data_IF_251155440830
#
_entry.id   IF_251155440830
#
_cell.length_a   1.000
_cell.length_b   1.000
_cell.length_c   1.000
_cell.angle_alpha   90.00
_cell.angle_beta   90.00
_cell.angle_gamma   90.00
#
_symmetry.space_group_name_H-M   'P 1'
#
loop_
_entity.id
_entity.type
_entity.pdbx_description
1 polymer ?
#
# COMPACT_ATOMS: atom_id res chain seq x y z
N UNK A 1 2.51 8.86 -4.41
CA UNK A 1 3.44 8.11 -4.13
C UNK A 1 3.80 6.47 -4.97
N UNK A 2 4.69 6.57 -5.59
CA UNK A 2 4.87 5.34 -6.33
C UNK A 2 5.68 4.63 -6.06
N UNK A 3 5.09 3.33 -6.25
CA UNK A 3 5.24 2.41 -5.58
C UNK A 3 6.78 1.41 -6.33
N UNK A 4 7.47 0.92 -5.73
CA UNK A 4 8.92 0.19 -6.78
C UNK A 4 8.69 -1.42 -6.21
N UNK A 5 7.99 -2.38 -7.00
CA UNK A 5 7.84 -3.38 -6.56
C UNK A 5 8.82 -4.45 -6.10
N UNK A 6 8.47 -5.25 -4.39
CA UNK A 6 9.27 -5.79 -4.00
C UNK A 6 10.70 -4.80 -3.23
N UNK A 7 11.14 -3.34 -3.52
CA UNK A 7 12.12 -2.68 -2.97
C UNK A 7 11.40 -1.59 -2.48
N UNK A 8 10.03 -1.08 -2.14
CA UNK A 8 9.39 -0.26 -1.45
C UNK A 8 8.91 1.11 -2.26
N UNK A 9 8.75 2.12 -1.67
CA UNK A 9 8.52 3.47 -2.36
C UNK A 9 9.27 4.63 -2.50
N UNK A 10 9.14 5.28 -3.72
CA UNK A 10 10.08 6.51 -3.93
C UNK A 10 10.95 7.03 -2.64
N UNK A 11 10.12 7.15 -1.65
CA UNK A 11 11.06 7.81 -0.34
C UNK A 11 11.76 7.13 0.54
N UNK A 12 10.93 5.53 0.82
CA UNK A 12 11.05 4.38 1.60
C UNK A 12 11.54 3.27 1.27
N UNK A 13 12.66 2.36 1.55
CA UNK A 13 13.18 1.15 0.85
C UNK A 13 13.54 0.01 1.48
N UNK A 14 13.16 -1.04 1.51
CA UNK A 14 13.17 -2.32 2.41
C UNK A 14 15.17 -2.14 2.36
N UNK A 15 15.16 -2.22 3.89
CA UNK A 15 16.64 -2.35 4.13
C UNK A 15 17.38 -1.29 4.49
N UNK A 16 16.34 0.13 4.67
CA UNK A 16 16.72 1.65 5.17
C UNK A 16 16.93 1.22 6.73
N UNK A 17 17.68 2.36 6.93
CA UNK A 17 17.87 2.30 8.49
C UNK A 17 16.57 3.36 9.23
N UNK A 18 16.25 3.05 10.23
CA UNK A 18 14.89 4.04 11.23
C UNK A 18 15.11 5.20 10.79
N UNK A 19 16.68 5.73 10.97
CA UNK A 19 17.03 7.14 11.08
C UNK A 19 17.18 7.15 9.96
N UNK A 20 17.61 6.98 8.38
CA UNK A 20 17.16 7.18 7.06
C UNK A 20 15.94 7.86 7.22
N UNK A 21 14.74 6.99 7.71
CA UNK A 21 13.33 6.98 7.28
C UNK A 21 12.93 7.81 7.88
N UNK A 22 13.07 8.32 9.35
CA UNK A 22 13.04 9.35 9.96
C UNK A 22 13.76 10.80 9.74
N UNK A 23 14.67 10.90 9.09
CA UNK A 23 15.55 11.84 8.51
C UNK A 23 14.51 12.59 7.07
N UNK A 24 14.05 11.40 6.19
CA UNK A 24 12.89 11.53 4.90
C UNK A 24 12.13 11.98 5.15
N UNK A 25 10.57 11.52 6.34
CA UNK A 25 9.02 11.43 6.35
C UNK A 25 9.41 12.33 7.94
N UNK A 26 10.37 12.66 8.96
CA UNK A 26 10.18 13.14 10.35
C UNK A 26 9.69 12.32 11.33
N UNK A 27 9.50 12.48 12.53
CA UNK A 27 9.49 11.77 13.43
C UNK A 27 7.74 10.97 13.71
N UNK A 28 7.56 9.37 13.64
CA UNK A 28 6.56 8.83 13.66
C UNK A 28 5.52 9.58 14.63
N UNK A 29 4.31 9.46 13.86
CA UNK A 29 3.02 9.98 14.69
C UNK A 29 2.50 8.89 15.84
N UNK A 30 2.82 7.45 15.39
CA UNK A 30 2.88 6.56 16.19
C UNK A 30 4.27 5.48 16.45
N UNK A 31 4.27 4.39 17.26
CA UNK A 31 4.92 3.73 17.72
C UNK A 31 6.71 4.42 17.29
N UNK A 32 6.84 5.44 18.09
CA UNK A 32 8.29 5.64 17.86
C UNK A 32 9.06 4.33 18.75
N UNK A 33 9.95 4.29 18.08
CA UNK A 33 11.08 3.35 18.84
C UNK A 33 10.01 1.82 18.63
N UNK A 34 8.92 1.14 18.04
CA UNK A 34 8.37 0.24 17.45
C UNK A 34 8.68 -0.45 16.68
N UNK A 35 8.13 -1.75 16.50
CA UNK A 35 8.41 -2.49 15.42
C UNK A 35 7.62 -2.05 14.53
N UNK A 36 6.27 -1.22 14.55
CA UNK A 36 5.55 -0.91 13.84
C UNK A 36 5.86 0.72 14.14
N UNK A 37 6.27 1.83 13.10
CA UNK A 37 5.78 3.24 13.23
C UNK A 37 4.99 3.32 11.83
N UNK A 38 4.23 4.56 12.71
CA UNK A 38 3.22 5.87 11.89
C UNK A 38 3.45 6.36 11.28
N UNK A 39 3.92 6.71 9.77
CA UNK A 39 4.33 8.44 9.24
C UNK A 39 2.86 8.98 8.87
N UNK A 40 2.99 10.51 8.57
CA UNK A 40 1.88 11.13 8.52
C UNK A 40 1.96 11.78 7.33
N UNK A 41 2.45 11.27 6.21
CA UNK A 41 2.91 11.36 5.01
C UNK A 41 1.95 11.66 4.35
N UNK A 42 1.90 12.02 3.08
CA UNK A 42 0.58 11.74 2.17
C UNK A 42 1.12 10.98 0.97
N UNK A 43 0.54 9.73 0.84
CA UNK A 43 -0.31 8.71 1.79
C UNK A 43 0.52 8.52 2.91
N UNK A 44 -0.40 8.39 4.13
CA UNK A 44 0.12 7.80 5.08
C UNK A 44 1.11 6.81 5.15
N UNK A 45 2.21 6.48 5.11
CA UNK A 45 2.99 5.31 5.86
C UNK A 45 2.82 4.24 6.76
N UNK A 46 2.69 3.08 6.72
CA UNK A 46 3.02 2.31 7.83
C UNK A 46 4.23 1.35 7.68
N UNK A 47 5.66 1.76 8.53
CA UNK A 47 6.85 0.95 8.13
C UNK A 47 6.79 0.17 9.43
N UNK A 48 7.16 -1.29 8.99
CA UNK A 48 7.53 -2.10 9.92
C UNK A 48 9.15 -2.32 9.57
N UNK A 49 9.42 -2.59 11.17
CA UNK A 49 10.98 -2.46 11.19
C UNK A 49 11.28 -4.47 11.66
N UNK A 50 12.56 -4.45 10.86
CA UNK A 50 13.09 -5.87 11.60
C UNK A 50 13.46 -5.48 12.83
N UNK A 51 14.13 -6.64 13.31
CA UNK A 51 15.07 -6.53 14.63
C UNK A 51 16.07 -5.80 14.84
N UNK A 52 16.90 -5.56 13.51
CA UNK A 52 18.10 -4.83 13.32
C UNK A 52 17.79 -3.30 13.04
N UNK A 53 16.72 -2.74 13.47
CA UNK A 53 16.20 -1.55 12.53
C UNK A 53 16.25 -1.40 11.30
N UNK A 54 16.15 -2.39 10.77
CA UNK A 54 15.84 -1.88 8.99
C UNK A 54 14.72 -2.09 8.50
N UNK A 55 13.85 -1.48 8.01
CA UNK A 55 13.05 -1.97 6.73
C UNK A 55 12.35 -2.77 6.26
N UNK A 56 11.60 -3.78 6.87
CA UNK A 56 11.18 -5.17 6.33
C UNK A 56 9.94 -4.82 5.60
N UNK A 57 8.84 -4.19 5.78
CA UNK A 57 7.69 -3.67 5.27
C UNK A 57 6.92 -2.50 4.82
N UNK A 58 6.67 -1.97 3.87
CA UNK A 58 6.02 -0.57 3.47
C UNK A 58 4.68 -0.69 3.38
N UNK A 59 4.20 0.16 3.77
CA UNK A 59 2.83 0.18 3.77
C UNK A 59 2.26 1.24 3.62
N UNK A 60 1.35 1.54 1.89
CA UNK A 60 0.88 2.79 2.17
C UNK A 60 -0.56 3.08 2.18
N UNK A 61 -1.31 4.05 2.63
CA UNK A 61 -2.99 4.08 2.91
C UNK A 61 -3.54 4.87 1.60
N UNK A 62 -4.48 4.73 1.14
CA UNK A 62 -5.66 5.66 0.47
C UNK A 62 -5.52 7.08 1.31
N UNK A 63 -5.40 8.51 0.89
CA UNK A 63 -5.46 9.34 1.10
C UNK A 63 -6.97 10.26 1.30
N UNK A 64 -7.92 9.50 -0.03
CA UNK A 64 -9.21 10.40 -0.23
C UNK A 64 -9.07 11.51 -0.79
N UNK A 65 -8.05 11.65 -1.54
CA UNK A 65 -8.50 12.93 -2.65
C UNK A 65 -8.16 12.64 -4.28
N UNK A 66 -8.19 11.45 -4.39
CA UNK A 66 -7.53 11.22 -5.49
C UNK A 66 -6.24 11.97 -6.23
N UNK A 67 -5.57 11.42 -7.22
CA UNK A 67 -4.52 11.94 -7.95
C UNK A 67 -3.01 11.45 -7.20
N UNK A 68 -1.83 12.45 -6.94
CA UNK A 68 -1.07 12.82 -6.67
C UNK A 68 -0.94 12.36 -5.05
N UNK A 69 -1.90 12.53 -4.38
CA UNK A 69 -1.92 11.67 -2.77
C UNK A 69 -2.35 10.34 -2.79
N UNK A 70 -2.49 9.85 -3.63
CA UNK A 70 -2.89 8.55 -3.63
C UNK A 70 -1.71 7.49 -3.98
N UNK A 71 -1.26 6.29 -3.78
CA UNK A 71 -0.50 5.03 -4.50
C UNK A 71 -0.93 5.20 -5.69
N UNK A 72 0.66 5.30 -6.36
CA UNK A 72 0.48 5.47 -7.72
C UNK A 72 1.76 4.04 -8.60
N UNK A 73 1.51 3.11 -9.23
CA UNK A 73 2.66 2.29 -10.18
C UNK A 73 2.43 2.24 -11.80
N UNK A 74 3.42 2.97 -12.38
CA UNK A 74 3.78 2.65 -13.50
C UNK A 74 2.36 3.68 -14.26
N UNK A 75 2.34 4.97 -13.65
CA UNK A 75 1.42 5.75 -13.90
C UNK A 75 -0.20 5.66 -13.55
N UNK A 76 -0.35 4.19 -13.01
CA UNK A 76 -1.89 3.78 -12.74
C UNK A 76 -2.38 4.13 -11.23
N UNK A 77 -3.19 5.17 -10.68
CA UNK A 77 -3.68 5.07 -9.53
C UNK A 77 -4.10 3.73 -8.42
N UNK A 78 -3.17 3.44 -7.23
CA UNK A 78 -3.94 1.86 -6.79
C UNK A 78 -4.89 2.21 -5.92
N UNK A 79 -5.12 3.33 -5.16
CA UNK A 79 -5.56 3.22 -4.33
C UNK A 79 -7.21 4.24 -4.35
N UNK A 80 -8.19 3.84 -3.57
CA UNK A 80 -9.24 4.65 -3.57
C UNK A 80 -9.95 4.74 -4.86
N UNK A 81 -9.60 3.25 -5.50
CA UNK A 81 -10.00 2.60 -6.59
C UNK A 81 -10.87 1.42 -6.44
N UNK A 82 -11.68 1.01 -7.29
CA UNK A 82 -12.83 -0.22 -7.04
C UNK A 82 -11.54 -1.48 -7.43
N UNK A 83 -11.30 -2.32 -6.37
CA UNK A 83 -10.16 -3.31 -6.44
C UNK A 83 -10.33 -3.90 -7.11
N UNK A 84 -11.00 -4.30 -8.21
CA UNK A 84 -11.69 -5.69 -9.17
C UNK A 84 -10.84 -4.68 -10.74
N UNK A 85 -10.89 -3.25 -10.92
CA UNK A 85 -9.99 -2.66 -11.56
C UNK A 85 -9.26 -2.44 -11.66
N UNK A 86 -8.63 -1.99 -10.43
CA UNK A 86 -6.96 -2.33 -10.25
C UNK A 86 -6.31 -3.37 -9.90
N UNK A 87 -6.65 -4.91 -9.83
CA UNK A 87 -6.37 -5.77 -10.45
C UNK A 87 -6.13 -6.53 -11.91
N UNK A 88 -7.23 -5.73 -12.76
CA UNK A 88 -7.47 -5.59 -13.99
C UNK A 88 -6.53 -4.97 -14.94
N UNK A 89 -6.22 -3.25 -14.42
CA UNK A 89 -4.79 -3.06 -14.97
C UNK A 89 -3.90 -3.39 -14.47
N UNK A 90 -3.31 -4.11 -13.51
CA UNK A 90 -2.31 -4.62 -13.33
C UNK A 90 -2.23 -6.25 -13.84
N UNK A 91 -2.81 -6.75 -14.43
CA UNK A 91 -2.79 -8.01 -14.99
C UNK A 91 -2.39 -7.49 -16.63
N UNK A 92 -3.17 -6.48 -16.81
CA UNK A 92 -3.00 -6.02 -18.57
C UNK A 92 -1.89 -5.48 -18.60
N UNK A 93 -0.92 -4.77 -17.91
CA UNK A 93 0.44 -4.41 -17.32
C UNK A 93 1.29 -5.94 -17.82
N UNK A 94 0.39 -7.45 -17.47
CA UNK A 94 2.21 -8.17 -17.42
C UNK A 94 1.67 -8.99 -16.14
N UNK A 95 1.68 -8.27 -15.26
CA UNK A 95 1.75 -8.90 -13.61
C UNK A 95 0.91 -9.73 -13.38
N UNK A 96 1.55 -10.93 -12.40
CA UNK A 96 0.72 -11.94 -12.13
C UNK A 96 0.02 -11.96 -10.57
N UNK A 97 -0.68 -12.32 -10.01
CA UNK A 97 -0.83 -12.21 -8.39
C UNK A 97 -1.84 -13.31 -8.04
N UNK A 98 -1.57 -13.98 -6.84
CA UNK A 98 -2.36 -14.72 -5.85
C UNK A 98 -3.54 -13.90 -5.07
N UNK A 99 -4.78 -14.83 -5.09
CA UNK A 99 -5.47 -13.53 -4.46
C UNK A 99 -5.41 -14.14 -2.62
N UNK A 100 -5.52 -13.08 -1.70
CA UNK A 100 -5.72 -13.27 -0.30
C UNK A 100 -6.76 -12.93 -0.20
N UNK A 101 -6.73 -12.98 1.71
CA UNK A 101 -8.63 -12.82 2.37
C UNK A 101 -9.09 -11.67 1.86
N UNK A 102 -8.26 -9.99 1.33
CA UNK A 102 -8.68 -8.78 1.53
C UNK A 102 -8.05 -8.22 0.56
N UNK A 103 -7.02 -9.23 -0.10
CA UNK A 103 -6.98 -8.48 -1.64
C UNK A 103 -5.90 -9.40 -2.77
N UNK A 104 -5.03 -8.98 -3.25
CA UNK A 104 -3.94 -9.66 -4.24
C UNK A 104 -2.41 -9.57 -3.56
N UNK A 105 -2.07 -10.65 -3.38
CA UNK A 105 -0.91 -10.42 -3.63
C UNK A 105 -0.09 -10.69 -4.62
N UNK A 106 1.06 -9.61 -5.34
CA UNK A 106 1.84 -9.33 -6.56
C UNK A 106 2.86 -10.29 -6.85
N UNK A 107 2.91 -11.34 -7.73
CA UNK A 107 4.07 -11.84 -7.49
C UNK A 107 6.14 -10.85 -7.72
N UNK A 108 5.74 -9.63 -7.92
CA UNK A 108 6.60 -8.62 -8.35
C UNK A 108 6.81 -8.01 -7.11
N UNK A 109 6.13 -8.23 -5.67
CA UNK A 109 6.16 -7.93 -4.66
C UNK A 109 5.71 -6.83 -4.26
N UNK A 110 4.70 -6.70 -4.07
CA UNK A 110 3.61 -5.92 -3.71
C UNK A 110 2.13 -6.52 -3.42
N UNK A 111 1.52 -6.04 -2.50
CA UNK A 111 -0.19 -6.78 -2.36
C UNK A 111 -1.19 -4.97 -1.88
N UNK A 112 -2.20 -5.42 -3.29
CA UNK A 112 -3.56 -4.66 -2.82
C UNK A 112 -4.43 -5.18 -2.46
N UNK A 113 -5.20 -4.33 -1.56
CA UNK A 113 -6.03 -4.47 -0.54
C UNK A 113 -7.48 -3.96 -0.02
N UNK A 114 -8.49 -4.59 0.46
CA UNK A 114 -9.73 -3.66 1.12
C UNK A 114 -9.73 -4.27 2.30
N UNK A 115 -9.62 -3.32 3.46
CA UNK A 115 -10.24 -3.83 4.55
C UNK A 115 -11.83 -3.39 5.15
N UNK A 116 -12.79 -2.86 3.80
CA UNK A 116 -14.57 -2.75 3.82
C UNK A 116 -14.49 -0.98 4.28
N UNK A 117 -13.13 -0.67 4.58
CA UNK A 117 -13.54 0.61 5.59
C UNK A 117 -14.49 1.57 4.24
N UNK A 118 -13.52 1.76 3.29
CA UNK A 118 -14.61 2.14 1.74
C UNK A 118 -15.94 1.59 1.79
N UNK A 119 -17.02 2.18 1.52
CA UNK A 119 -18.07 1.79 0.62
C UNK A 119 -17.97 2.20 -1.28
N UNK A 120 -18.36 1.51 -1.53
CA UNK A 120 -18.39 1.91 -3.27
C UNK A 120 -19.13 2.95 -3.57
N UNK A 121 -20.12 3.64 -2.69
CA UNK A 121 -20.37 5.42 -3.04
C UNK A 121 -19.51 6.12 -2.36
N UNK A 122 -18.42 5.72 -1.52
CA UNK A 122 -17.29 6.51 -1.13
C UNK A 122 -16.78 7.29 -2.53
N UNK A 123 -16.20 6.48 -3.54
CA UNK A 123 -15.93 6.67 -4.67
C UNK A 123 -16.87 6.86 -6.22
N UNK A 124 -18.00 6.46 -5.88
CA UNK A 124 -18.94 6.16 -7.36
C UNK A 124 -20.39 6.55 -5.96
N UNK A 125 -20.45 8.09 -6.12
CA UNK A 125 -22.21 8.45 -5.95
C UNK A 125 -23.15 8.29 -6.13
N UNK A 126 -23.36 7.61 -7.28
CA UNK A 126 -24.45 6.75 -8.12
C UNK A 126 -24.62 5.77 -7.63
N UNK A 127 -23.42 4.98 -6.91
CA UNK A 127 -23.32 3.35 -6.75
C UNK A 127 -24.85 3.09 -5.71
N UNK A 128 -25.79 1.92 -5.97
CA UNK A 128 -26.35 1.56 -4.68
C UNK A 128 -25.96 1.59 -3.46
N UNK A 129 -27.03 1.57 -2.31
CA UNK A 129 -26.72 1.60 -1.10
C UNK A 129 -25.93 -0.15 -0.58
N UNK A 130 -26.45 -0.54 -1.12
CA UNK A 130 -25.91 -2.32 -1.13
C UNK A 130 -24.78 -2.58 -2.32
N UNK A 131 -24.17 -1.84 -2.17
CA UNK A 131 -22.71 -2.33 -3.51
C UNK A 131 -21.67 -2.46 -2.64
N UNK A 132 -21.25 -3.70 -2.83
CA UNK A 132 -20.48 -4.58 -2.16
C UNK A 132 -19.06 -4.33 -2.85
N UNK A 133 -19.47 -3.87 -3.90
CA UNK A 133 -17.86 -4.03 -4.26
C UNK A 133 -16.68 -3.26 -3.79
N UNK A 134 -15.52 -4.12 -3.68
CA UNK A 134 -14.46 -3.64 -2.76
C UNK A 134 -13.77 -2.01 -3.07
N UNK A 135 -13.41 -1.31 -2.46
CA UNK A 135 -12.35 -0.44 -2.73
C UNK A 135 -11.11 -0.41 -1.98
N UNK A 136 -10.14 -0.57 -3.32
CA UNK A 136 -9.09 -0.49 -2.80
C UNK A 136 -8.10 0.58 -1.49
N UNK A 137 -7.45 -0.14 -0.58
CA UNK A 137 -7.35 1.09 0.85
C UNK A 137 -5.86 1.10 0.82
N UNK A 138 -5.21 0.08 0.53
CA UNK A 138 -4.26 0.35 1.03
C UNK A 138 -3.00 -0.63 -0.15
N UNK A 139 -1.54 -0.82 0.08
CA UNK A 139 -0.98 -1.10 -0.91
C UNK A 139 0.49 -1.43 -0.04
N UNK A 140 1.31 -2.42 0.30
CA UNK A 140 1.96 -3.10 0.93
C UNK A 140 2.96 -3.85 0.23
N UNK A 141 4.13 -3.06 0.22
CA UNK A 141 5.78 -3.69 -0.46
C UNK A 141 6.77 -4.20 0.18
N UNK A 142 7.53 -5.65 -0.51
CA UNK A 142 7.93 -6.00 -0.14
C UNK A 142 8.46 -7.30 -0.67
N UNK A 143 9.56 -8.42 -0.60
CA UNK A 143 9.53 -8.92 -1.63
C UNK A 143 8.28 -9.96 -1.53
N UNK A 144 8.26 -10.84 -2.27
CA UNK A 144 6.68 -11.64 -2.35
C UNK A 144 6.97 -12.72 -1.58
N UNK A 145 8.26 -13.53 -1.04
CA UNK A 145 8.14 -13.98 0.05
C UNK A 145 7.96 -13.58 1.27
N UNK A 146 7.93 -12.60 1.94
CA UNK A 146 7.25 -11.83 2.69
C UNK A 146 5.81 -12.41 3.21
N UNK A 147 5.00 -12.48 2.27
CA UNK A 147 3.95 -12.36 1.69
C UNK A 147 3.16 -13.86 2.16
N UNK A 148 4.10 -14.75 1.13
CA UNK A 148 3.75 -16.17 1.39
C UNK A 148 4.08 -16.94 2.68
N UNK A 149 5.62 -16.31 2.85
CA UNK A 149 6.15 -17.10 4.64
C UNK A 149 5.82 -16.76 5.65
N UNK A 150 5.39 -15.05 5.95
CA UNK A 150 4.97 -14.63 6.80
C UNK A 150 3.37 -14.82 7.03
#
# INVERSE_FOLDING_TARGET
MEIIPGIGVNTVRIGDRRSQVEESTGPPHHGPGGQRAVYTTAPMLVITYAADETVELVEAHYSGEDGPAEVHYDGGQLTHRFLDDVVADLHGLGHTSTPSDIGHDFHAGFSVRSMHSLWARDIDPEADEDDERAVSEGVSVAPYTYFVEG
#
